data_IF_185334835019
#
_entry.id   IF_185334835019
#
_cell.length_a   1.000
_cell.length_b   1.000
_cell.length_c   1.000
_cell.angle_alpha   90.00
_cell.angle_beta   90.00
_cell.angle_gamma   90.00
#
_symmetry.space_group_name_H-M   'P 1'
#
loop_
_entity.id
_entity.type
_entity.pdbx_description
1 polymer ?
#
# COMPACT_ATOMS: atom_id res chain seq x y z
N UNK A 1 0.26 -6.97 17.23
CA UNK A 1 0.94 -7.15 16.10
C UNK A 1 0.92 -5.92 15.21
N UNK A 2 2.21 -5.21 15.80
CA UNK A 2 2.27 -3.62 14.88
C UNK A 2 2.18 -4.24 13.66
N UNK A 3 1.44 -3.81 12.84
CA UNK A 3 1.56 -3.40 11.57
C UNK A 3 3.00 -3.06 10.80
N UNK A 4 2.93 -3.35 9.75
CA UNK A 4 4.07 -3.47 8.86
C UNK A 4 4.20 -2.06 8.54
N UNK A 5 5.13 -1.20 9.27
CA UNK A 5 5.60 0.38 8.84
C UNK A 5 6.31 0.51 8.01
N UNK A 6 5.20 0.64 7.03
CA UNK A 6 5.88 1.24 5.88
C UNK A 6 5.00 2.77 4.97
N UNK A 7 6.04 3.28 4.43
CA UNK A 7 5.26 4.43 3.45
C UNK A 7 5.09 4.23 2.10
N UNK A 8 3.52 4.43 1.83
CA UNK A 8 3.49 4.57 -0.09
C UNK A 8 3.61 6.32 -0.38
N UNK A 9 4.35 6.64 -1.26
CA UNK A 9 4.20 7.88 -2.50
C UNK A 9 2.95 7.15 -3.23
N UNK A 10 2.21 7.83 -3.65
CA UNK A 10 0.83 7.78 -4.50
C UNK A 10 0.95 8.91 -5.39
N UNK A 11 1.26 8.82 -6.73
CA UNK A 11 1.25 9.86 -8.14
C UNK A 11 0.06 9.50 -8.33
N UNK A 12 -0.52 10.85 -9.07
CA UNK A 12 -1.79 10.82 -9.99
C UNK A 12 -1.89 9.87 -11.65
N UNK A 13 -0.77 9.81 -11.45
CA UNK A 13 -0.85 8.62 -12.51
C UNK A 13 -1.26 7.07 -11.94
N UNK A 14 -1.21 6.82 -11.04
CA UNK A 14 -1.65 5.80 -10.62
C UNK A 14 -0.24 5.05 -9.84
N UNK A 15 0.76 5.51 -10.32
CA UNK A 15 2.05 4.85 -10.13
C UNK A 15 2.45 4.89 -8.46
N UNK A 16 2.70 3.85 -7.97
CA UNK A 16 2.90 3.71 -5.96
C UNK A 16 4.20 3.46 -5.55
N UNK A 17 5.07 4.12 -5.07
CA UNK A 17 6.21 3.26 -4.35
C UNK A 17 5.97 3.46 -2.56
N UNK A 18 5.79 2.20 -2.72
CA UNK A 18 6.42 1.40 -1.25
C UNK A 18 7.33 1.47 -0.93
N UNK A 19 7.99 2.05 0.47
CA UNK A 19 9.13 2.13 1.30
C UNK A 19 9.27 1.73 2.70
N UNK A 20 10.31 1.05 3.06
CA UNK A 20 10.42 1.17 4.82
C UNK A 20 10.27 -0.51 4.86
N UNK A 21 9.69 -1.43 4.33
CA UNK A 21 9.42 -2.87 4.83
C UNK A 21 11.23 -3.07 4.99
N UNK A 22 10.94 -4.35 5.68
CA UNK A 22 12.00 -5.36 6.16
C UNK A 22 12.14 -6.65 5.39
N UNK A 23 11.27 -7.20 4.84
CA UNK A 23 11.57 -8.27 4.13
C UNK A 23 10.63 -8.13 2.80
N UNK A 24 10.27 -8.69 2.22
CA UNK A 24 9.23 -9.09 0.81
C UNK A 24 8.08 -8.97 1.27
N UNK A 25 7.41 -10.06 1.86
CA UNK A 25 6.47 -10.24 2.49
C UNK A 25 5.57 -9.02 3.38
N UNK A 26 5.99 -8.30 4.00
CA UNK A 26 5.24 -7.28 4.77
C UNK A 26 5.31 -6.43 3.88
N UNK A 27 6.45 -6.42 2.43
CA UNK A 27 5.44 -5.27 1.04
C UNK A 27 4.07 -5.91 0.89
N UNK A 28 4.05 -7.13 0.26
CA UNK A 28 2.82 -8.13 0.07
C UNK A 28 1.31 -7.69 0.88
N UNK A 29 1.68 -7.86 2.12
CA UNK A 29 0.89 -7.53 2.98
C UNK A 29 0.40 -6.24 3.38
N UNK A 30 1.23 -5.12 2.96
CA UNK A 30 1.03 -3.76 3.02
C UNK A 30 -0.03 -3.74 1.80
N UNK A 31 0.81 -3.40 0.56
CA UNK A 31 0.06 -3.60 -0.77
C UNK A 31 -1.68 -3.50 -0.66
N UNK A 32 -1.22 -5.01 0.19
CA UNK A 32 -2.75 -5.84 0.11
C UNK A 32 -3.58 -5.05 0.86
N UNK A 33 -3.08 -4.64 1.88
CA UNK A 33 -4.20 -3.58 2.81
C UNK A 33 -4.54 -2.72 2.19
N UNK A 34 -3.67 -1.80 1.52
CA UNK A 34 -3.49 -0.84 0.49
C UNK A 34 -4.75 -0.39 -0.53
N UNK A 35 -4.60 -1.87 -1.11
CA UNK A 35 -5.64 -1.80 -2.07
C UNK A 35 -7.14 -2.23 -1.94
N UNK A 36 -6.99 -3.27 -0.70
CA UNK A 36 -8.29 -2.80 0.07
C UNK A 36 -8.91 -1.53 0.22
N UNK A 37 -7.97 -0.56 0.83
CA UNK A 37 -8.40 0.58 1.64
C UNK A 37 -8.92 1.37 0.34
N UNK A 38 -8.32 1.30 -0.85
CA UNK A 38 -8.53 2.58 -2.08
C UNK A 38 -9.90 1.82 -2.54
N UNK A 39 -10.25 -0.11 -2.95
CA UNK A 39 -11.80 -0.09 -3.37
C UNK A 39 -12.93 0.01 -2.20
N UNK A 40 -12.71 0.09 -0.67
CA UNK A 40 -13.25 0.91 0.03
C UNK A 40 -13.81 2.38 -0.57
N UNK A 41 -12.93 3.03 -0.98
CA UNK A 41 -12.80 4.59 -1.16
C UNK A 41 -13.59 4.73 -2.43
N UNK A 42 -14.28 3.83 -3.23
CA UNK A 42 -15.52 4.54 -4.06
C UNK A 42 -14.42 4.93 -5.41
N UNK A 43 -13.37 4.70 -5.59
CA UNK A 43 -12.38 5.49 -6.05
C UNK A 43 -12.62 4.54 -7.57
N UNK A 44 -13.30 5.05 -8.72
CA UNK A 44 -13.38 4.23 -10.04
C UNK A 44 -12.72 4.75 -10.45
N UNK A 45 -11.27 3.73 -10.66
CA UNK A 45 -9.94 3.82 -11.66
C UNK A 45 -10.70 3.63 -12.91
#
# INVERSE_FOLDING_TARGET
MENPKVVFLIFASGKIVCVGAKSEEFIQEAVKKLLNQIQDLDFEM
#
